data_IF_439443460452
#
_entry.id   IF_439443460452
#
_cell.length_a   1.000
_cell.length_b   1.000
_cell.length_c   1.000
_cell.angle_alpha   90.00
_cell.angle_beta   90.00
_cell.angle_gamma   90.00
#
_symmetry.space_group_name_H-M   'P 1'
#
loop_
_entity.id
_entity.type
_entity.pdbx_description
1 polymer ?
#
# COMPACT_ATOMS: atom_id res chain seq x y z
N UNK A 1 -28.30 -19.80 -33.26
CA UNK A 1 -27.89 -20.89 -32.39
C UNK A 1 -28.34 -20.15 -31.23
N UNK A 2 -28.46 -21.47 -29.73
CA UNK A 2 -29.20 -20.85 -27.99
C UNK A 2 -27.70 -20.86 -27.31
N UNK A 3 -27.72 -19.72 -27.09
CA UNK A 3 -26.38 -19.25 -26.12
C UNK A 3 -26.60 -19.83 -24.93
N UNK A 4 -25.83 -20.39 -24.49
CA UNK A 4 -26.41 -21.27 -23.63
C UNK A 4 -25.76 -20.40 -22.18
N UNK A 5 -26.00 -19.15 -21.63
CA UNK A 5 -25.71 -18.91 -20.55
C UNK A 5 -25.94 -19.56 -19.35
N UNK A 6 -24.95 -20.11 -18.13
CA UNK A 6 -25.20 -20.68 -17.15
C UNK A 6 -25.76 -19.88 -16.67
N UNK A 7 -27.04 -20.08 -15.83
CA UNK A 7 -28.06 -19.08 -14.82
C UNK A 7 -27.40 -19.56 -13.72
N UNK A 8 -27.13 -18.95 -12.75
CA UNK A 8 -26.34 -18.46 -11.62
C UNK A 8 -28.09 -19.24 -10.83
N UNK A 9 -27.37 -20.90 -10.29
CA UNK A 9 -28.36 -21.34 -9.47
C UNK A 9 -27.87 -20.69 -7.88
N UNK A 10 -29.41 -21.06 -6.92
CA UNK A 10 -28.80 -20.72 -5.76
C UNK A 10 -27.42 -21.63 -4.92
N UNK A 11 -27.16 -22.68 -5.45
CA UNK A 11 -26.08 -23.40 -4.91
C UNK A 11 -24.97 -22.75 -5.09
N UNK A 12 -24.79 -21.72 -6.67
CA UNK A 12 -23.55 -21.32 -7.18
C UNK A 12 -23.43 -20.13 -6.16
N UNK A 13 -24.44 -18.92 -6.32
CA UNK A 13 -24.75 -18.12 -5.51
C UNK A 13 -23.89 -18.78 -3.71
N UNK A 14 -24.46 -19.63 -3.26
CA UNK A 14 -24.20 -19.92 -1.56
C UNK A 14 -22.92 -20.12 -1.62
N UNK A 15 -21.83 -21.20 -3.09
CA UNK A 15 -20.69 -21.64 -2.87
C UNK A 15 -19.72 -20.15 -3.19
N UNK A 16 -20.08 -19.29 -3.78
CA UNK A 16 -19.54 -18.10 -4.02
C UNK A 16 -18.82 -17.21 -2.52
N UNK A 17 -20.98 -17.56 -2.22
CA UNK A 17 -20.95 -16.60 -0.37
C UNK A 17 -19.77 -17.01 0.51
N UNK A 18 -20.12 -18.61 0.31
CA UNK A 18 -19.34 -19.19 1.24
C UNK A 18 -17.46 -19.16 1.32
N UNK A 19 -16.84 -18.81 -0.09
CA UNK A 19 -15.58 -18.24 -0.50
C UNK A 19 -14.78 -17.49 -0.24
N UNK A 20 -16.26 -16.41 -0.61
CA UNK A 20 -15.95 -15.08 -0.33
C UNK A 20 -15.89 -14.65 1.14
N UNK A 21 -16.89 -14.92 2.37
CA UNK A 21 -16.78 -15.18 3.14
C UNK A 21 -15.38 -16.15 4.18
N UNK A 22 -15.01 -16.81 3.57
CA UNK A 22 -13.85 -17.53 3.92
C UNK A 22 -12.64 -16.85 3.23
N UNK A 23 -12.83 -16.18 2.91
CA UNK A 23 -11.51 -15.10 1.94
C UNK A 23 -11.13 -13.95 2.63
N UNK A 24 -12.42 -12.96 3.15
CA UNK A 24 -12.67 -12.10 4.25
C UNK A 24 -12.28 -12.87 5.84
N UNK A 25 -12.62 -13.89 5.94
CA UNK A 25 -11.90 -13.88 7.39
C UNK A 25 -10.46 -14.74 7.27
N UNK A 26 -9.67 -15.20 6.39
CA UNK A 26 -8.39 -15.01 6.03
C UNK A 26 -7.59 -13.98 6.27
N UNK A 27 -8.20 -12.72 4.96
CA UNK A 27 -7.96 -11.11 5.22
C UNK A 27 -7.55 -10.61 6.39
N UNK A 28 -8.61 -11.22 7.79
CA UNK A 28 -8.53 -10.33 8.91
C UNK A 28 -7.41 -11.12 9.57
N UNK A 29 -7.02 -12.27 9.14
CA UNK A 29 -5.61 -13.08 10.19
C UNK A 29 -4.52 -12.60 9.47
N UNK A 30 -4.29 -11.76 8.19
CA UNK A 30 -2.52 -11.64 8.09
C UNK A 30 -2.73 -9.92 8.36
N UNK A 31 -1.52 -10.14 9.02
CA UNK A 31 -1.32 -8.89 10.03
C UNK A 31 -1.12 -7.58 8.72
N UNK A 32 -1.96 -6.57 9.19
CA UNK A 32 -1.66 -5.26 8.99
C UNK A 32 -0.49 -4.36 8.44
N UNK A 33 0.76 -5.40 9.47
CA UNK A 33 1.56 -4.34 9.74
C UNK A 33 2.73 -5.21 8.59
N UNK A 34 2.57 -6.18 7.93
CA UNK A 34 3.48 -6.74 6.72
C UNK A 34 2.61 -6.04 5.32
N UNK A 35 1.73 -4.93 5.37
CA UNK A 35 1.16 -4.47 4.59
C UNK A 35 1.74 -2.80 4.71
N UNK A 36 2.46 -2.65 5.87
CA UNK A 36 2.92 -1.27 6.35
C UNK A 36 4.08 -1.20 6.12
N UNK A 37 4.27 -0.50 5.16
CA UNK A 37 5.87 -0.32 4.85
C UNK A 37 6.28 0.78 5.81
N UNK A 38 7.62 0.41 6.53
CA UNK A 38 8.02 1.61 7.62
C UNK A 38 8.68 2.69 7.17
N UNK A 39 7.86 3.92 7.82
CA UNK A 39 8.49 5.20 6.98
C UNK A 39 9.63 5.51 7.24
N UNK A 40 10.58 6.24 6.47
CA UNK A 40 11.60 6.70 6.52
C UNK A 40 11.70 7.79 7.49
N UNK A 41 12.36 8.08 8.90
CA UNK A 41 11.91 9.69 9.21
C UNK A 41 13.55 9.85 9.99
N UNK A 42 13.51 11.31 10.03
CA UNK A 42 14.84 11.87 10.40
C UNK A 42 15.08 12.63 11.72
N UNK A 43 15.59 12.85 12.49
CA UNK A 43 15.50 14.03 13.60
C UNK A 43 16.86 14.67 13.54
N UNK A 44 16.94 16.32 13.44
CA UNK A 44 17.96 16.76 13.51
C UNK A 44 17.63 18.26 14.78
N UNK A 45 18.74 18.25 14.82
CA UNK A 45 18.56 19.65 16.14
C UNK A 45 19.45 20.83 15.44
N UNK A 46 19.09 21.88 15.87
CA UNK A 46 19.74 23.17 15.60
C UNK A 46 19.34 24.41 15.08
N UNK A 47 19.73 25.41 14.92
CA UNK A 47 19.54 26.34 13.69
C UNK A 47 18.19 25.74 12.29
N UNK A 48 17.09 26.24 12.45
CA UNK A 48 16.21 25.73 11.67
C UNK A 48 16.83 25.30 10.15
N UNK A 49 17.25 26.30 9.26
CA UNK A 49 18.23 26.09 8.21
C UNK A 49 19.02 24.95 8.07
N UNK A 50 19.92 24.55 9.18
CA UNK A 50 20.82 23.88 8.98
C UNK A 50 20.56 22.41 9.64
N UNK A 51 19.20 22.26 10.79
CA UNK A 51 18.48 21.13 11.56
C UNK A 51 17.87 20.84 9.98
N UNK A 52 17.14 21.17 8.83
CA UNK A 52 16.53 20.69 7.96
C UNK A 52 17.30 20.11 7.08
N UNK A 53 18.43 20.97 6.91
CA UNK A 53 19.51 19.84 5.78
C UNK A 53 19.89 18.92 6.55
N UNK A 54 20.37 18.81 7.56
CA UNK A 54 20.38 17.83 8.34
C UNK A 54 19.84 16.56 8.30
N UNK A 55 18.91 16.82 8.21
CA UNK A 55 17.72 15.99 8.68
C UNK A 55 17.14 15.39 7.06
N UNK A 56 17.32 15.86 5.96
CA UNK A 56 17.32 15.40 4.53
C UNK A 56 18.50 14.47 4.33
N UNK A 57 19.61 15.02 4.51
CA UNK A 57 20.87 14.15 4.72
C UNK A 57 20.79 13.15 4.94
N UNK A 58 20.25 12.56 6.20
CA UNK A 58 20.32 11.67 7.07
C UNK A 58 18.87 10.45 6.43
N UNK A 59 18.07 11.26 5.63
CA UNK A 59 17.24 10.19 4.98
C UNK A 59 17.75 10.29 3.51
N UNK A 60 18.83 10.42 2.89
CA UNK A 60 19.96 9.61 1.82
C UNK A 60 19.78 11.10 0.83
N UNK A 61 19.16 12.43 1.02
CA UNK A 61 19.57 13.26 0.33
C UNK A 61 18.71 13.36 -0.46
N UNK A 62 18.31 15.07 -1.50
CA UNK A 62 17.05 14.83 -2.18
C UNK A 62 17.36 14.01 -3.35
N UNK A 63 17.97 13.33 -3.68
CA UNK A 63 18.16 12.38 -4.88
C UNK A 63 17.84 11.03 -4.69
N UNK A 64 17.79 10.82 -3.43
CA UNK A 64 16.95 9.99 -2.72
C UNK A 64 15.37 9.82 -3.27
N UNK A 65 14.79 11.08 -3.30
CA UNK A 65 13.38 11.84 -3.64
C UNK A 65 13.45 12.28 -5.24
N UNK A 66 13.98 12.96 -5.39
CA UNK A 66 14.09 13.80 -7.51
C UNK A 66 14.70 13.25 -7.97
N UNK A 67 14.77 13.03 -9.13
CA UNK A 67 15.43 12.83 -10.32
C UNK A 67 15.49 13.86 -11.29
N UNK A 68 16.36 14.02 -11.92
CA UNK A 68 16.72 15.23 -12.71
C UNK A 68 15.43 14.75 -14.02
N UNK A 69 15.04 15.81 -14.22
CA UNK A 69 13.87 16.11 -15.13
C UNK A 69 12.67 15.74 -14.11
N UNK A 70 12.36 15.56 -13.21
CA UNK A 70 11.06 15.03 -11.98
C UNK A 70 10.36 16.62 -12.66
N UNK A 71 9.56 17.27 -12.95
CA UNK A 71 8.59 18.24 -12.26
C UNK A 71 8.68 18.12 -10.89
N UNK A 72 8.71 19.38 -9.57
CA UNK A 72 8.19 19.49 -8.82
C UNK A 72 7.51 20.45 -8.04
N UNK A 73 6.83 20.43 -7.44
CA UNK A 73 5.64 22.01 -7.35
C UNK A 73 5.61 22.62 -5.74
#
# INVERSE_FOLDING_TARGET
MPTNTPRLTRRDFLKQSALAAGALAAAQAAPLSALAATPDIALAKGDPAAATRKAVEALGGMSAFVKPGQKVV
#
